data_IF_460146673076
#
_entry.id   IF_460146673076
#
_cell.length_a   1.000
_cell.length_b   1.000
_cell.length_c   1.000
_cell.angle_alpha   90.00
_cell.angle_beta   90.00
_cell.angle_gamma   90.00
#
_symmetry.space_group_name_H-M   'P 1'
#
loop_
_entity.id
_entity.type
_entity.pdbx_description
1 polymer ?
#
# COMPACT_ATOMS: atom_id res chain seq x y z
N UNK A 1 14.02 -3.61 5.65
CA UNK A 1 14.27 -4.11 4.64
C UNK A 1 12.86 -3.76 3.97
N UNK A 2 13.13 -3.16 2.25
CA UNK A 2 12.32 -2.32 1.63
C UNK A 2 11.30 -3.18 1.09
N UNK A 3 10.03 -3.28 0.78
CA UNK A 3 8.74 -3.99 0.13
C UNK A 3 9.40 -3.20 -1.87
N UNK A 4 9.82 -4.44 -2.78
CA UNK A 4 10.09 -4.63 -4.01
C UNK A 4 9.23 -4.11 -4.84
N UNK A 5 8.09 -3.60 -4.27
CA UNK A 5 6.93 -2.99 -5.43
C UNK A 5 7.04 -1.11 -4.80
N UNK A 6 7.38 -1.03 -3.50
CA UNK A 6 7.23 0.16 -3.07
C UNK A 6 7.31 1.69 -4.26
N UNK A 7 8.11 1.22 -4.89
CA UNK A 7 8.40 2.28 -6.04
C UNK A 7 7.01 2.80 -6.93
N UNK A 8 6.35 2.08 -6.79
CA UNK A 8 5.40 1.52 -7.89
C UNK A 8 4.08 1.48 -6.69
N UNK A 9 4.02 1.04 -6.02
CA UNK A 9 2.93 1.09 -5.01
C UNK A 9 1.82 1.73 -4.58
N UNK A 10 0.65 2.06 -5.18
CA UNK A 10 -0.34 3.43 -4.62
C UNK A 10 0.38 3.59 -2.88
N UNK A 11 0.70 3.08 -1.91
CA UNK A 11 0.56 3.46 -0.83
C UNK A 11 1.45 4.59 -0.56
N UNK A 12 3.29 4.34 -1.68
CA UNK A 12 4.07 5.73 -1.67
C UNK A 12 3.39 6.64 -1.77
N UNK A 13 2.55 6.26 -3.09
CA UNK A 13 2.15 7.70 -3.80
C UNK A 13 0.64 8.76 -2.68
N UNK A 14 0.07 7.96 -2.01
CA UNK A 14 -0.70 8.78 -1.09
C UNK A 14 0.39 8.99 0.45
N UNK A 15 0.98 8.60 0.45
CA UNK A 15 1.80 9.13 1.25
C UNK A 15 2.73 10.63 1.07
N UNK A 16 3.30 10.25 -0.13
CA UNK A 16 3.60 11.07 -1.22
C UNK A 16 2.88 12.45 -1.20
N UNK A 17 1.64 12.28 -1.49
CA UNK A 17 0.36 13.55 -1.27
C UNK A 17 0.02 13.87 0.43
N UNK A 18 0.56 13.55 1.13
CA UNK A 18 -0.33 14.07 2.56
C UNK A 18 -1.78 12.98 2.69
N UNK A 19 -1.84 12.05 1.83
CA UNK A 19 -3.21 11.32 2.09
C UNK A 19 -3.23 10.20 3.02
N UNK A 20 -1.82 9.50 2.98
CA UNK A 20 -1.68 8.28 4.28
C UNK A 20 -0.63 8.76 4.91
N UNK A 21 -0.70 8.35 5.83
CA UNK A 21 -0.52 8.37 7.22
C UNK A 21 0.97 7.80 7.17
N UNK A 22 2.51 8.19 7.63
CA UNK A 22 3.70 7.47 7.42
C UNK A 22 3.68 6.02 8.52
N UNK A 23 2.73 5.98 9.24
CA UNK A 23 3.00 4.80 9.74
C UNK A 23 2.72 3.10 8.59
N UNK A 24 2.04 3.48 7.73
CA UNK A 24 1.50 2.49 6.93
C UNK A 24 2.70 2.12 5.72
N UNK A 25 3.78 2.73 5.90
CA UNK A 25 5.09 2.86 4.83
C UNK A 25 5.76 2.53 6.14
N UNK A 26 6.21 3.08 7.40
CA UNK A 26 7.08 2.84 8.20
C UNK A 26 7.16 0.76 8.23
N UNK A 27 5.51 0.76 8.68
CA UNK A 27 5.53 -0.44 9.18
C UNK A 27 5.03 -1.84 8.57
N UNK A 28 5.14 -0.84 7.06
CA UNK A 28 4.63 -2.55 5.89
C UNK A 28 5.48 -2.29 5.24
N UNK A 29 5.98 -0.94 4.50
CA UNK A 29 6.97 -1.09 3.02
C UNK A 29 8.20 -1.06 3.78
N UNK A 30 8.93 -0.50 5.19
CA UNK A 30 9.75 -0.44 5.21
C UNK A 30 10.20 -1.77 6.54
N UNK A 31 9.61 -2.28 7.16
CA UNK A 31 9.38 -3.07 8.47
C UNK A 31 9.08 -4.40 7.87
N UNK A 32 8.29 -4.82 7.72
CA UNK A 32 7.09 -6.05 7.52
C UNK A 32 6.02 -6.30 6.32
N UNK A 33 7.11 -6.00 5.31
CA UNK A 33 6.47 -5.82 3.81
C UNK A 33 5.59 -7.43 3.91
N UNK A 34 5.92 -8.52 4.66
CA UNK A 34 5.60 -9.92 4.19
C UNK A 34 4.17 -9.82 5.34
N UNK A 35 3.69 -9.32 6.42
CA UNK A 35 2.45 -9.03 6.69
C UNK A 35 1.76 -8.06 5.81
N UNK A 36 2.24 -7.59 4.89
CA UNK A 36 1.41 -6.40 3.89
C UNK A 36 0.40 -7.38 2.66
N UNK A 37 -1.04 -7.38 3.10
CA UNK A 37 -1.83 -8.29 2.00
C UNK A 37 -1.57 -7.72 0.97
N UNK A 38 -1.73 -6.72 0.18
CA UNK A 38 -1.32 -6.51 -1.22
C UNK A 38 0.03 -7.09 -1.58
N UNK A 39 1.21 -6.86 -0.91
CA UNK A 39 2.01 -7.92 -1.24
C UNK A 39 2.27 -8.97 -1.41
N UNK A 40 0.64 -9.88 -0.09
CA UNK A 40 0.32 -11.33 -0.69
C UNK A 40 -0.02 -11.35 -2.17
N UNK A 41 -1.05 -10.51 -2.76
CA UNK A 41 -2.02 -10.63 -3.30
C UNK A 41 -1.20 -10.25 -4.41
N UNK A 42 -0.35 -9.82 -4.87
CA UNK A 42 0.66 -9.12 -6.01
C UNK A 42 1.03 -10.43 -6.28
N UNK A 43 2.06 -11.30 -5.13
CA UNK A 43 3.05 -12.29 -5.41
C UNK A 43 1.79 -13.21 -5.64
N UNK A 44 0.48 -13.26 -5.58
CA UNK A 44 -0.53 -14.11 -6.02
C UNK A 44 -1.05 -13.87 -7.29
N UNK A 45 -0.95 -13.57 -7.96
CA UNK A 45 -1.04 -12.21 -9.11
C UNK A 45 -2.86 -12.13 -9.04
N UNK A 46 -3.13 -12.14 -7.98
CA UNK A 46 -4.78 -11.36 -7.27
C UNK A 46 -4.41 -10.08 -7.66
N UNK A 47 -5.82 -9.90 -8.28
CA UNK A 47 -6.34 -8.26 -8.06
C UNK A 47 -6.52 -7.58 -7.08
N UNK A 48 -6.59 -6.56 -7.02
CA UNK A 48 -6.58 -5.66 -5.41
C UNK A 48 -7.03 -4.17 -5.65
N UNK A 49 -7.62 -3.48 -5.47
CA UNK A 49 -7.69 -1.92 -5.66
C UNK A 49 -6.61 -1.28 -4.71
N UNK A 50 -6.20 0.27 -6.09
CA UNK A 50 -5.15 1.07 -5.46
C UNK A 50 -5.55 1.19 -4.21
N UNK A 51 -6.75 1.78 -3.43
CA UNK A 51 -7.04 2.10 -2.82
C UNK A 51 -7.65 1.06 -1.08
N UNK A 52 -6.61 0.11 -1.48
CA UNK A 52 -6.81 -1.03 -0.56
C UNK A 52 -5.56 -0.49 0.24
N UNK A 53 -6.02 -0.58 1.73
CA UNK A 53 -4.71 -0.53 2.43
C UNK A 53 -4.04 -1.89 2.97
N UNK A 54 -2.72 -1.45 3.68
CA UNK A 54 -1.51 -2.60 3.54
C UNK A 54 -2.34 -3.80 4.05
N UNK A 55 -3.18 -3.51 5.30
CA UNK A 55 -4.09 -4.73 6.00
C UNK A 55 -5.23 -5.25 5.37
N UNK A 56 -5.58 -4.78 4.37
CA UNK A 56 -6.61 -5.33 3.27
C UNK A 56 -7.90 -4.43 3.29
N UNK A 57 -7.97 -3.22 4.16
CA UNK A 57 -9.09 -2.87 4.08
C UNK A 57 -9.02 -1.62 3.04
N UNK A 58 -10.59 -0.89 2.57
CA UNK A 58 -10.59 -0.20 1.76
C UNK A 58 -10.90 1.05 2.19
N UNK A 59 -9.76 2.03 2.08
CA UNK A 59 -10.38 3.31 2.42
C UNK A 59 -10.67 3.95 0.67
N UNK A 60 -11.83 3.96 0.63
CA UNK A 60 -12.87 5.07 -0.16
C UNK A 60 -12.14 6.79 -0.18
N UNK A 61 -11.99 7.24 0.56
CA UNK A 61 -11.29 8.16 0.69
C UNK A 61 -10.31 8.98 -0.48
N UNK A 62 -9.13 7.90 -0.72
CA UNK A 62 -8.16 7.70 -1.53
C UNK A 62 -8.82 6.83 -2.71
N UNK A 63 -10.14 6.46 -3.08
CA UNK A 63 -10.39 6.18 -4.45
C UNK A 63 -10.68 7.21 -5.61
N UNK A 64 -10.46 8.85 -4.81
CA UNK A 64 -11.01 10.20 -6.01
C UNK A 64 -9.53 10.30 -5.84
N UNK A 65 -8.56 9.38 -5.25
CA UNK A 65 -6.85 10.38 -5.33
C UNK A 65 -6.18 9.61 -6.35
N UNK A 66 -6.51 8.10 -6.53
CA UNK A 66 -5.86 7.48 -7.30
C UNK A 66 -5.94 7.90 -8.58
N UNK A 67 -4.68 7.48 -9.02
CA UNK A 67 -4.27 8.42 -10.86
C UNK A 67 -4.43 7.02 -11.56
#
# INVERSE_FOLDING_TARGET
MQCKWFEVCPMKFYYERGLLEKHWIEDYCFNNYLSCIRYKMEESGKYHEDWMLPDGTIDENLKNSSA
#
